data_IF_067709442520
#
_entry.id   IF_067709442520
#
_cell.length_a   1.000
_cell.length_b   1.000
_cell.length_c   1.000
_cell.angle_alpha   90.00
_cell.angle_beta   90.00
_cell.angle_gamma   90.00
#
_symmetry.space_group_name_H-M   'P 1'
#
loop_
_entity.id
_entity.type
_entity.pdbx_description
1 polymer ?
#
# COMPACT_ATOMS: atom_id res chain seq x y z
N UNK A 1 19.57 20.97 -9.07
CA UNK A 1 19.78 20.52 -8.35
C UNK A 1 20.12 21.08 -6.54
N UNK A 2 19.76 22.79 -6.81
CA UNK A 2 19.94 24.03 -5.45
C UNK A 2 18.82 23.90 -4.33
N UNK A 3 17.46 23.33 -5.26
CA UNK A 3 16.22 24.26 -4.42
C UNK A 3 15.80 23.73 -3.49
N UNK A 4 16.16 21.98 -3.59
CA UNK A 4 15.93 21.17 -2.34
C UNK A 4 17.32 20.91 -1.25
N UNK A 5 18.10 21.23 -1.94
CA UNK A 5 19.57 21.75 -0.51
C UNK A 5 19.04 22.93 0.46
N UNK A 6 18.66 23.97 -0.48
CA UNK A 6 18.68 25.17 0.26
C UNK A 6 17.53 25.18 0.95
N UNK A 7 16.29 24.46 0.80
CA UNK A 7 15.46 25.03 2.57
C UNK A 7 15.40 23.44 2.94
N UNK A 8 16.26 22.64 3.04
CA UNK A 8 16.35 21.49 4.25
C UNK A 8 16.98 22.17 5.38
N UNK A 9 16.05 22.45 6.84
CA UNK A 9 16.30 22.94 7.72
C UNK A 9 16.92 21.86 8.81
N UNK A 10 16.46 20.52 8.74
CA UNK A 10 16.98 19.64 9.29
C UNK A 10 16.04 18.13 8.57
N UNK A 11 17.57 17.14 8.81
CA UNK A 11 17.17 15.55 8.30
C UNK A 11 16.57 15.09 9.32
N UNK A 12 15.67 14.75 9.81
CA UNK A 12 15.05 13.84 11.35
C UNK A 12 14.49 12.46 10.80
N UNK A 13 14.53 11.55 11.56
CA UNK A 13 13.34 10.43 11.28
C UNK A 13 11.71 11.06 11.92
N UNK A 14 11.17 10.54 10.28
CA UNK A 14 9.54 10.80 10.78
C UNK A 14 9.28 9.30 11.82
N UNK A 15 8.65 9.53 12.99
CA UNK A 15 8.05 8.43 13.51
C UNK A 15 7.35 7.15 12.81
N UNK A 16 6.44 7.79 11.52
CA UNK A 16 5.73 6.53 10.83
C UNK A 16 6.87 5.71 9.88
N UNK A 17 7.68 6.48 9.64
CA UNK A 17 8.62 5.09 8.69
C UNK A 17 10.13 4.89 9.36
N UNK A 18 10.18 3.62 9.46
CA UNK A 18 11.99 3.86 10.65
C UNK A 18 12.58 3.40 9.64
N UNK A 19 12.62 3.95 8.58
CA UNK A 19 13.97 3.47 7.10
C UNK A 19 13.91 1.94 7.15
N UNK A 20 13.36 1.46 7.98
CA UNK A 20 13.78 0.07 7.60
C UNK A 20 12.97 -0.28 5.98
N UNK A 21 13.43 -1.25 5.50
CA UNK A 21 13.31 -2.02 4.24
C UNK A 21 11.76 -1.90 3.91
N UNK A 22 10.74 -2.46 5.18
CA UNK A 22 9.46 -2.40 5.19
C UNK A 22 8.74 -0.78 4.86
N UNK A 23 9.21 0.12 5.56
CA UNK A 23 8.77 1.28 5.61
C UNK A 23 9.02 2.04 4.29
N UNK A 24 10.07 1.74 3.29
CA UNK A 24 10.49 2.26 2.24
C UNK A 24 9.71 1.55 1.09
N UNK A 25 9.12 0.03 1.32
CA UNK A 25 8.53 -0.58 0.47
C UNK A 25 7.03 -0.31 0.56
N UNK A 26 6.32 -0.11 1.35
CA UNK A 26 4.88 0.08 1.94
C UNK A 26 4.86 2.29 1.26
N UNK A 27 6.04 2.77 1.61
CA UNK A 27 5.85 4.01 0.68
C UNK A 27 6.11 3.98 -0.95
N UNK A 28 6.69 3.07 -1.11
CA UNK A 28 6.45 2.75 -2.93
C UNK A 28 5.52 2.25 -3.28
N UNK A 29 4.75 1.17 -2.32
CA UNK A 29 3.39 0.78 -3.01
C UNK A 29 2.13 2.00 -3.28
N UNK A 30 2.27 2.50 -1.97
CA UNK A 30 1.30 3.48 -2.15
C UNK A 30 1.77 4.92 -3.68
N UNK A 31 2.98 5.00 -3.20
CA UNK A 31 3.15 6.22 -4.34
C UNK A 31 3.12 5.94 -5.78
N UNK A 32 3.71 4.34 -5.89
CA UNK A 32 3.54 3.92 -7.24
C UNK A 32 2.06 4.06 -7.63
N UNK A 33 1.47 3.60 -6.93
CA UNK A 33 -0.29 3.88 -7.66
C UNK A 33 -0.69 5.15 -7.68
N UNK A 34 -0.47 6.10 -7.49
CA UNK A 34 -0.39 7.61 -7.43
C UNK A 34 -0.26 8.13 -8.64
N UNK A 35 1.15 7.51 -9.15
CA UNK A 35 1.47 7.98 -10.74
C UNK A 35 0.40 7.35 -11.54
N UNK A 36 0.42 6.35 -11.26
CA UNK A 36 -0.28 5.10 -12.10
C UNK A 36 -2.18 6.08 -12.35
N UNK A 37 -2.57 6.68 -11.23
CA UNK A 37 -4.06 7.50 -11.15
C UNK A 37 -3.81 8.48 -11.43
N UNK A 38 -2.88 9.25 -11.42
CA UNK A 38 -2.58 10.80 -12.13
C UNK A 38 -2.55 10.70 -13.49
N UNK A 39 -1.56 9.59 -14.09
CA UNK A 39 -1.41 9.43 -15.72
C UNK A 39 -3.14 8.99 -16.44
N UNK A 40 -3.48 8.42 -15.80
CA UNK A 40 -5.40 8.03 -15.78
C UNK A 40 -6.11 9.17 -15.64
N UNK A 41 -5.91 9.91 -15.16
CA UNK A 41 -7.02 11.64 -15.28
C UNK A 41 -6.18 12.38 -15.97
N UNK A 42 -4.74 12.45 -16.67
CA UNK A 42 -4.19 13.03 -17.74
C UNK A 42 -4.37 12.79 -18.91
N UNK A 43 -4.90 11.24 -19.33
CA UNK A 43 -5.28 10.60 -20.38
C UNK A 43 -6.51 10.97 -20.38
N UNK A 44 -7.92 11.11 -19.37
CA UNK A 44 -9.07 11.35 -19.68
C UNK A 44 -9.54 9.91 -19.08
N UNK A 45 -8.72 9.21 -18.92
CA UNK A 45 -9.51 7.82 -18.81
C UNK A 45 -10.36 7.73 -16.71
N UNK A 46 -10.10 8.52 -16.33
CA UNK A 46 -10.50 9.03 -14.95
C UNK A 46 -10.98 10.49 -14.82
N UNK A 47 -11.93 10.64 -13.88
CA UNK A 47 -11.92 11.96 -13.71
C UNK A 47 -11.98 12.55 -12.02
N UNK A 48 -11.72 11.07 -11.05
CA UNK A 48 -11.20 11.20 -10.15
C UNK A 48 -10.49 11.50 -9.30
N UNK A 49 -9.67 12.57 -8.59
CA UNK A 49 -8.67 12.48 -7.95
C UNK A 49 -8.66 12.79 -6.38
N UNK A 50 -9.71 12.37 -6.33
CA UNK A 50 -10.26 12.29 -4.19
C UNK A 50 -9.08 10.98 -4.19
N UNK A 51 -9.18 10.80 -3.05
CA UNK A 51 -8.15 9.88 -2.01
C UNK A 51 -9.09 8.42 -1.98
N UNK A 52 -8.36 7.19 -2.75
CA UNK A 52 -9.30 5.80 -2.70
C UNK A 52 -9.69 5.68 -1.40
N UNK A 53 -9.12 5.93 -0.20
CA UNK A 53 -9.34 5.18 0.45
C UNK A 53 -10.38 6.26 1.25
N UNK A 54 -10.20 7.48 1.77
CA UNK A 54 -11.24 8.27 2.92
C UNK A 54 -12.54 8.99 1.24
N UNK A 55 -11.59 9.12 0.11
CA UNK A 55 -12.77 9.90 -0.58
C UNK A 55 -12.87 11.74 -0.44
N UNK A 56 -12.17 12.13 1.03
CA UNK A 56 -12.40 13.14 1.36
C UNK A 56 -11.60 14.61 1.03
N UNK A 57 -10.67 13.85 0.91
CA UNK A 57 -9.16 14.61 -0.03
C UNK A 57 -8.89 14.33 -1.09
N UNK A 58 -7.54 15.16 -1.68
CA UNK A 58 -7.43 15.13 -3.39
C UNK A 58 -6.22 13.61 -2.83
N UNK A 59 -6.22 12.98 -3.66
CA UNK A 59 -5.28 12.06 -3.50
C UNK A 59 -3.73 12.07 -4.03
N UNK A 60 -2.81 12.58 -2.75
CA UNK A 60 -1.47 13.13 -3.35
C UNK A 60 -0.55 12.27 -1.89
N UNK A 61 0.47 12.32 -2.13
CA UNK A 61 1.60 11.58 -1.83
C UNK A 61 1.93 11.81 -0.03
N UNK A 62 1.76 12.92 0.21
CA UNK A 62 1.42 13.14 1.67
C UNK A 62 -0.09 13.26 2.35
N UNK A 63 -1.04 13.51 1.69
CA UNK A 63 -2.34 12.52 2.19
C UNK A 63 -2.51 11.04 2.34
N UNK A 64 -1.86 10.28 1.37
CA UNK A 64 -1.78 8.64 1.55
C UNK A 64 -1.15 8.36 2.19
N UNK A 65 0.51 8.69 2.49
CA UNK A 65 1.85 8.45 3.38
C UNK A 65 1.38 8.86 4.51
N UNK A 66 0.97 9.94 5.24
CA UNK A 66 1.03 10.83 6.31
C UNK A 66 -0.57 11.35 7.18
N UNK A 67 -1.65 11.60 6.07
CA UNK A 67 -2.35 11.98 6.49
C UNK A 67 -3.91 11.45 6.15
N UNK A 68 -3.82 10.27 5.82
CA UNK A 68 -5.46 9.69 5.44
C UNK A 68 -5.55 9.25 6.57
N UNK A 69 -7.09 9.04 7.34
CA UNK A 69 -7.19 8.36 8.45
C UNK A 69 -7.96 7.28 8.15
N UNK A 70 -8.41 6.71 7.40
CA UNK A 70 -9.32 5.62 6.77
C UNK A 70 -7.89 4.61 6.45
N UNK A 71 -6.60 5.35 6.67
CA UNK A 71 -5.40 4.32 6.30
C UNK A 71 -5.27 3.43 7.09
N UNK A 72 -5.77 2.53 8.17
CA UNK A 72 -5.55 1.63 9.20
C UNK A 72 -4.82 0.26 8.70
N UNK A 73 -4.00 0.04 9.24
CA UNK A 73 -2.97 -1.65 8.52
C UNK A 73 -3.79 -2.30 9.08
N UNK A 74 -4.84 -3.38 8.62
CA UNK A 74 -5.61 -4.44 8.71
C UNK A 74 -4.95 -4.73 10.08
N UNK A 75 -4.63 -5.29 11.48
CA UNK A 75 -4.56 -6.22 12.35
C UNK A 75 -4.70 -7.73 12.04
N UNK A 76 -3.36 -8.10 11.44
CA UNK A 76 -3.54 -9.59 10.82
C UNK A 76 -4.23 -10.31 12.60
N UNK A 77 -5.35 -10.65 12.12
CA UNK A 77 -5.83 -11.81 13.62
C UNK A 77 -5.42 -12.91 13.11
N UNK A 78 -4.99 -13.61 14.08
CA UNK A 78 -4.01 -14.64 13.88
C UNK A 78 -2.95 -15.37 13.23
N UNK A 79 -1.98 -14.29 12.59
CA UNK A 79 -0.57 -14.06 12.24
C UNK A 79 0.12 -13.72 13.08
N UNK A 80 1.10 -14.78 13.46
CA UNK A 80 2.08 -15.06 14.61
C UNK A 80 2.98 -14.18 13.65
N UNK A 81 4.43 -14.05 14.27
CA UNK A 81 5.31 -12.94 13.64
C UNK A 81 6.32 -14.37 12.81
N UNK A 82 6.36 -15.35 13.45
CA UNK A 82 7.30 -16.57 12.23
C UNK A 82 6.28 -16.37 11.24
N UNK A 83 5.29 -17.09 10.97
CA UNK A 83 4.26 -16.90 9.92
C UNK A 83 4.43 -15.58 9.10
N UNK A 84 4.23 -14.84 9.53
CA UNK A 84 4.02 -13.02 8.84
C UNK A 84 5.56 -13.05 8.18
N UNK A 85 6.90 -13.15 8.60
CA UNK A 85 8.31 -13.44 8.09
C UNK A 85 8.29 -15.17 7.17
N UNK A 86 7.40 -16.01 6.95
CA UNK A 86 7.30 -17.31 5.92
C UNK A 86 8.13 -18.04 6.71
N UNK A 87 7.98 -18.30 8.11
CA UNK A 87 8.37 -18.86 8.98
C UNK A 87 7.20 -19.89 8.98
N UNK A 88 7.12 -21.17 8.08
CA UNK A 88 5.81 -21.78 8.54
C UNK A 88 6.27 -23.28 9.08
N UNK A 89 5.98 -23.13 10.65
CA UNK A 89 6.19 -24.42 10.92
C UNK A 89 5.58 -25.82 10.79
N UNK A 90 4.48 -25.56 10.54
CA UNK A 90 3.92 -27.12 9.77
C UNK A 90 4.23 -27.63 8.08
N UNK A 91 5.18 -26.61 7.80
CA UNK A 91 5.92 -27.19 6.34
C UNK A 91 7.04 -28.09 6.44
N UNK A 92 6.87 -29.87 5.55
CA UNK A 92 7.78 -30.92 5.72
C UNK A 92 9.18 -30.16 5.60
N UNK A 93 10.33 -29.97 5.40
CA UNK A 93 11.40 -30.14 4.81
C UNK A 93 11.26 -30.57 3.02
N UNK A 94 10.72 -30.10 2.34
CA UNK A 94 10.63 -30.36 1.03
C UNK A 94 9.08 -30.27 0.45
N UNK A 95 8.53 -29.59 0.50
CA UNK A 95 7.07 -29.26 -0.30
C UNK A 95 6.59 -27.74 -0.53
N UNK A 96 7.00 -27.77 -2.56
CA UNK A 96 6.69 -26.52 -2.77
C UNK A 96 5.28 -26.57 -3.47
N UNK A 97 4.43 -25.56 -3.65
CA UNK A 97 2.65 -25.71 -3.96
C UNK A 97 2.23 -25.92 -2.10
N UNK A 98 1.51 -25.44 -1.96
CA UNK A 98 0.47 -24.55 -2.88
C UNK A 98 -0.16 -23.12 -2.26
N UNK A 99 -0.25 -22.06 -2.80
CA UNK A 99 -0.60 -20.83 -2.50
C UNK A 99 -2.05 -20.96 -3.93
N UNK A 100 -3.41 -21.47 -2.78
CA UNK A 100 -4.67 -21.45 -3.59
C UNK A 100 -5.78 -21.51 -2.88
N UNK A 101 -6.18 -20.56 -1.83
CA UNK A 101 -7.44 -20.80 -1.53
C UNK A 101 -7.62 -19.08 -0.63
N UNK A 102 -7.97 -18.44 -1.56
CA UNK A 102 -8.74 -17.03 -1.29
C UNK A 102 -9.51 -16.16 -2.67
N UNK A 103 -10.31 -16.89 -3.61
CA UNK A 103 -10.49 -16.18 -4.59
C UNK A 103 -11.58 -17.18 -5.23
N UNK A 104 -12.61 -17.35 -3.81
CA UNK A 104 -13.58 -17.80 -4.27
C UNK A 104 -14.97 -17.11 -4.18
N UNK A 105 -16.47 -16.81 -5.05
CA UNK A 105 -17.61 -16.15 -4.30
C UNK A 105 -17.32 -14.35 -4.33
N UNK A 106 -17.58 -14.02 -5.73
CA UNK A 106 -18.77 -14.03 -6.16
C UNK A 106 -18.54 -13.60 -7.96
N UNK A 107 -19.39 -14.26 -8.64
CA UNK A 107 -19.55 -13.98 -10.04
C UNK A 107 -20.42 -15.07 -10.64
N UNK A 108 -21.70 -14.97 -10.57
CA UNK A 108 -22.49 -15.27 -11.66
C UNK A 108 -24.13 -15.65 -10.91
N UNK A 109 -25.16 -15.54 -11.56
CA UNK A 109 -25.34 -14.56 -12.60
C UNK A 109 -26.65 -13.76 -12.69
N UNK A 110 -27.15 -12.84 -13.15
CA UNK A 110 -28.46 -13.36 -14.12
C UNK A 110 -28.18 -12.82 -15.98
N UNK A 111 -28.32 -13.26 -16.77
CA UNK A 111 -28.82 -13.01 -18.12
C UNK A 111 -30.59 -12.71 -18.07
N UNK A 112 -30.66 -11.59 -18.71
CA UNK A 112 -31.93 -12.13 -19.82
C UNK A 112 -31.99 -10.66 -21.14
#
# INVERSE_FOLDING_TARGET
MQVYIGHKQSIRQERLCDNAAGSGLVFEARAGVLRTRQWQVWCGMSTSTGCTFCGAEEENVKHVVLECPQLIPAQPSGLTLERALGFWPDLPPGGAAVASDVASEVNREDSD
#
